data_IF_272199041187
#
_entry.id   IF_272199041187
#
_cell.length_a   1.000
_cell.length_b   1.000
_cell.length_c   1.000
_cell.angle_alpha   90.00
_cell.angle_beta   90.00
_cell.angle_gamma   90.00
#
_symmetry.space_group_name_H-M   'P 1'
#
loop_
_entity.id
_entity.type
_entity.pdbx_description
1 polymer ?
#
# COMPACT_ATOMS: atom_id res chain seq x y z
N UNK A 1 5.09 2.58 -6.34
CA UNK A 1 4.64 2.49 -4.55
C UNK A 1 3.48 2.28 -4.37
N UNK A 2 3.03 1.05 -3.59
CA UNK A 2 1.15 1.22 -3.39
C UNK A 2 1.20 1.42 -2.08
N UNK A 3 0.68 1.83 -1.46
CA UNK A 3 -0.07 2.02 -0.45
C UNK A 3 -1.25 1.75 -0.37
N UNK A 4 -1.81 0.56 0.27
CA UNK A 4 -2.17 -1.10 0.12
C UNK A 4 -3.29 -0.33 1.18
N UNK A 5 -4.75 -0.77 0.73
CA UNK A 5 -5.93 -0.74 1.68
C UNK A 5 -5.46 -1.57 2.93
N UNK A 6 -4.78 -2.85 2.77
CA UNK A 6 -4.35 -4.05 3.81
C UNK A 6 -4.81 -3.82 5.19
N UNK A 7 -6.07 -4.50 5.43
CA UNK A 7 -6.89 -4.20 6.62
C UNK A 7 -7.17 -5.32 7.59
N UNK A 8 -5.76 -5.98 7.64
CA UNK A 8 -5.34 -7.18 8.08
C UNK A 8 -6.30 -8.31 7.97
N UNK A 9 -7.13 -8.30 7.19
CA UNK A 9 -8.46 -9.12 7.05
C UNK A 9 -7.97 -10.16 6.03
N UNK A 10 -8.14 -11.49 5.76
CA UNK A 10 -7.53 -12.63 5.14
C UNK A 10 -8.06 -12.87 3.54
N UNK A 11 -9.62 -12.22 3.75
CA UNK A 11 -9.75 -11.96 2.13
C UNK A 11 -9.36 -10.59 2.01
N UNK A 12 -9.53 -9.00 2.43
CA UNK A 12 -8.85 -8.04 1.63
C UNK A 12 -7.60 -8.06 1.20
N UNK A 13 -6.82 -8.90 1.78
CA UNK A 13 -5.44 -8.72 1.74
C UNK A 13 -4.66 -9.61 0.17
N UNK A 14 -5.51 -10.74 0.27
CA UNK A 14 -5.36 -11.65 -0.74
C UNK A 14 -6.05 -11.04 -1.60
N UNK A 15 -7.15 -10.46 -1.84
CA UNK A 15 -8.03 -10.06 -2.97
C UNK A 15 -7.06 -8.51 -3.49
N UNK A 16 -6.97 -7.92 -2.55
CA UNK A 16 -5.86 -6.82 -3.38
C UNK A 16 -4.76 -6.75 -3.27
N UNK A 17 -3.67 -8.01 -3.04
CA UNK A 17 -2.71 -8.50 -4.16
C UNK A 17 -3.15 -9.34 -5.24
N UNK A 18 -4.13 -9.71 -5.48
CA UNK A 18 -4.54 -10.22 -6.59
C UNK A 18 -4.89 -9.53 -7.74
N UNK A 19 -5.59 -8.09 -7.36
CA UNK A 19 -5.84 -7.36 -8.09
C UNK A 19 -4.60 -6.53 -8.14
N UNK A 20 -3.32 -6.28 -7.56
CA UNK A 20 -2.48 -5.31 -8.04
C UNK A 20 -1.71 -5.92 -9.10
N UNK A 21 -1.43 -7.50 -8.58
CA UNK A 21 -0.79 -8.67 -10.28
C UNK A 21 -1.52 -9.06 -11.28
N UNK A 22 -3.53 -8.83 -11.07
CA UNK A 22 -4.31 -8.45 -12.21
C UNK A 22 -3.67 -7.31 -12.96
N UNK A 23 -3.30 -6.23 -12.30
CA UNK A 23 -3.44 -4.91 -13.19
C UNK A 23 -2.03 -4.90 -13.36
N UNK A 24 -1.16 -5.23 -13.05
CA UNK A 24 0.53 -4.92 -13.51
C UNK A 24 1.31 -6.47 -13.98
N UNK A 25 0.60 -7.38 -13.83
CA UNK A 25 1.28 -8.51 -14.03
C UNK A 25 2.67 -8.50 -13.71
N UNK A 26 3.52 -9.01 -14.13
CA UNK A 26 5.04 -9.20 -14.01
C UNK A 26 5.60 -7.96 -12.99
N UNK A 27 5.02 -6.98 -13.29
CA UNK A 27 5.90 -6.15 -13.01
C UNK A 27 5.21 -5.91 -11.58
N UNK A 28 4.39 -6.14 -10.97
CA UNK A 28 4.18 -6.68 -9.52
C UNK A 28 4.83 -6.63 -8.39
N UNK A 29 6.28 -7.70 -9.34
CA UNK A 29 6.62 -8.29 -8.21
C UNK A 29 7.81 -6.96 -7.76
N UNK A 30 8.17 -6.09 -8.62
CA UNK A 30 8.66 -4.84 -8.92
C UNK A 30 8.70 -3.82 -8.04
N UNK A 31 7.59 -4.05 -8.04
CA UNK A 31 6.31 -2.92 -7.11
C UNK A 31 6.65 -3.12 -5.53
N UNK A 32 7.30 -2.30 -4.71
CA UNK A 32 7.53 -2.02 -3.37
C UNK A 32 5.57 -1.97 -2.64
N UNK A 33 4.97 -2.20 -2.29
CA UNK A 33 3.54 -2.34 -1.34
C UNK A 33 4.28 -2.33 0.47
N UNK A 34 3.25 -1.51 1.12
CA UNK A 34 2.97 -1.24 2.22
C UNK A 34 1.39 -1.01 2.64
N UNK A 35 1.51 -1.40 4.07
CA UNK A 35 0.02 -1.21 4.39
C UNK A 35 0.17 -0.31 5.68
N UNK A 36 0.39 0.63 6.00
CA UNK A 36 0.38 2.08 7.11
C UNK A 36 -0.64 1.92 8.20
N UNK A 37 -2.00 0.99 8.17
CA UNK A 37 -2.41 0.75 9.15
C UNK A 37 -1.90 -0.97 9.96
N UNK A 38 -1.04 -1.20 9.58
CA UNK A 38 -0.09 -1.85 10.43
C UNK A 38 0.37 -1.28 11.43
N UNK A 39 0.35 -0.27 11.59
CA UNK A 39 0.73 1.26 12.62
C UNK A 39 -0.39 2.10 13.09
N UNK A 40 -1.28 2.25 12.16
CA UNK A 40 -2.40 3.39 12.78
C UNK A 40 -4.03 2.68 12.65
N UNK A 41 -3.87 1.23 12.84
CA UNK A 41 -5.09 0.65 12.86
C UNK A 41 -5.70 1.40 11.48
N UNK A 42 -7.54 0.62 11.24
CA UNK A 42 -8.10 1.11 10.52
C UNK A 42 -8.98 2.09 10.82
N UNK A 43 -9.08 3.45 10.16
CA UNK A 43 -9.48 4.77 10.76
C UNK A 43 -11.11 4.64 9.70
N UNK A 44 -11.61 3.76 9.20
CA UNK A 44 -12.95 3.87 8.27
C UNK A 44 -12.50 4.94 7.52
N UNK A 45 -13.78 5.64 7.41
CA UNK A 45 -13.82 6.90 6.21
C UNK A 45 -12.46 8.29 6.40
N UNK A 46 -11.86 7.98 8.21
CA UNK A 46 -10.39 8.77 8.12
C UNK A 46 -9.43 7.83 7.13
N UNK A 47 -9.11 6.65 7.50
CA UNK A 47 -8.37 6.36 6.79
C UNK A 47 -7.61 6.60 4.98
N UNK A 48 -8.40 6.86 4.05
CA UNK A 48 -7.99 7.33 2.57
C UNK A 48 -7.49 8.57 2.68
N UNK A 49 -7.65 9.56 4.25
CA UNK A 49 -7.26 10.73 4.41
C UNK A 49 -5.68 10.87 4.63
N UNK A 50 -5.84 9.87 5.62
CA UNK A 50 -4.63 9.99 6.41
C UNK A 50 -3.52 9.15 5.38
N UNK A 51 -4.15 8.27 4.94
CA UNK A 51 -3.13 7.24 3.70
C UNK A 51 -2.58 8.00 2.90
N UNK A 52 -3.41 8.82 2.50
CA UNK A 52 -3.04 9.96 1.10
C UNK A 52 -2.04 10.72 1.58
N UNK A 53 -1.88 11.37 2.83
CA UNK A 53 -0.83 12.15 3.19
C UNK A 53 0.60 11.31 3.44
N UNK A 54 -0.08 10.16 3.87
CA UNK A 54 1.37 9.19 3.77
C UNK A 54 1.90 9.42 2.76
N UNK A 55 1.50 9.07 1.89
CA UNK A 55 1.66 8.59 0.30
C UNK A 55 2.28 9.72 -0.21
N UNK A 56 1.79 10.80 -0.26
CA UNK A 56 2.36 12.12 -0.83
C UNK A 56 4.10 12.44 0.19
N UNK A 57 3.77 12.23 1.14
CA UNK A 57 5.37 12.08 2.03
C UNK A 57 6.12 11.06 1.99
N UNK A 58 5.65 9.58 1.35
CA UNK A 58 6.61 8.77 0.81
C UNK A 58 7.13 9.45 -0.57
N UNK A 59 6.36 10.12 -1.61
CA UNK A 59 7.35 10.77 -2.74
C UNK A 59 7.54 11.96 -2.05
N UNK A 60 7.75 12.97 -0.90
CA UNK A 60 8.51 13.71 -0.86
C UNK A 60 9.43 13.86 -0.14
N UNK A 61 9.82 12.56 1.05
CA UNK A 61 10.82 12.30 1.46
C UNK A 61 11.66 11.26 0.64
N UNK A 62 11.29 10.22 0.05
CA UNK A 62 11.89 9.22 -1.13
C UNK A 62 12.13 7.75 0.31
N UNK A 63 11.17 8.31 1.22
CA UNK A 63 11.36 7.11 2.47
C UNK A 63 9.78 6.15 2.31
N UNK A 64 9.77 4.90 1.51
CA UNK A 64 8.25 3.99 2.29
C UNK A 64 7.98 3.42 3.74
N UNK A 65 7.28 3.87 4.16
CA UNK A 65 7.00 3.29 5.41
C UNK A 65 6.73 1.71 5.31
N UNK A 66 7.08 0.70 6.98
CA UNK A 66 6.98 -0.44 6.60
C UNK A 66 5.32 -1.10 6.60
N UNK A 67 5.54 -1.96 6.49
CA UNK A 67 4.35 -2.92 7.26
C UNK A 67 5.24 -3.53 8.52
N UNK A 68 4.36 -3.14 9.19
CA UNK A 68 5.01 -3.53 10.75
C UNK A 68 4.30 -5.27 11.20
N UNK A 69 4.92 -5.94 12.57
CA UNK A 69 4.65 -7.19 12.39
C UNK A 69 4.21 -8.20 11.68
N UNK A 70 5.27 -7.92 10.51
CA UNK A 70 5.29 -8.61 9.50
C UNK A 70 6.14 -10.33 10.24
N UNK A 71 6.10 -10.98 10.11
CA UNK A 71 6.82 -12.37 10.95
C UNK A 71 6.58 -13.71 10.08
N UNK A 72 5.33 -13.60 9.33
CA UNK A 72 5.08 -15.34 8.98
C UNK A 72 4.36 -14.89 7.20
N UNK A 73 5.26 -15.19 6.48
CA UNK A 73 4.73 -14.99 4.65
C UNK A 73 3.45 -15.72 4.21
N UNK A 74 2.29 -15.34 4.10
CA UNK A 74 1.39 -15.86 3.78
C UNK A 74 1.87 -16.44 1.90
N UNK A 75 1.67 -17.15 1.71
CA UNK A 75 1.74 -17.88 0.12
C UNK A 75 0.59 -17.15 -1.18
N UNK A 76 -0.52 -16.78 -0.83
CA UNK A 76 -1.31 -15.76 -1.36
C UNK A 76 -0.85 -14.32 -1.19
N UNK A 77 0.21 -14.31 -0.24
CA UNK A 77 0.39 -12.31 -0.70
C UNK A 77 1.88 -12.92 -0.16
N UNK A 78 2.34 -13.01 -1.87
CA UNK A 78 3.40 -13.01 -2.14
C UNK A 78 4.14 -11.73 -2.62
N UNK A 79 4.06 -10.45 -2.47
CA UNK A 79 4.88 -9.12 -2.79
C UNK A 79 5.87 -8.55 -2.13
N UNK A 80 6.44 -7.90 -2.23
CA UNK A 80 6.65 -7.20 -1.58
C UNK A 80 6.43 -6.20 -0.47
N UNK A 81 5.84 -6.42 0.68
CA UNK A 81 5.15 -5.77 1.45
C UNK A 81 6.15 -4.51 2.66
N UNK A 82 7.17 -4.46 1.84
CA UNK A 82 8.20 -3.60 2.90
C UNK A 82 7.89 -3.95 4.28
N UNK A 83 8.49 -5.16 4.89
CA UNK A 83 8.22 -5.64 6.29
C UNK A 83 9.34 -5.24 6.87
N UNK A 84 8.54 -4.67 8.50
CA UNK A 84 9.33 -4.08 9.79
C UNK A 84 9.87 -3.16 9.26
N UNK A 85 10.58 -2.57 8.72
CA UNK A 85 11.85 -1.29 8.35
C UNK A 85 11.50 -0.79 7.27
N UNK A 86 11.22 0.73 7.35
CA UNK A 86 11.63 1.33 6.48
C UNK A 86 12.32 1.31 5.25
N UNK A 87 11.83 1.93 4.00
CA UNK A 87 12.99 1.49 2.43
C UNK A 87 13.42 3.01 2.15
N UNK A 88 14.45 3.26 2.30
CA UNK A 88 14.88 4.93 1.61
C UNK A 88 14.83 4.41 0.20
N UNK A 89 14.32 4.99 -1.14
CA UNK A 89 14.17 5.13 -2.01
C UNK A 89 13.29 6.14 -3.02
N UNK A 90 13.43 6.45 -3.97
CA UNK A 90 13.22 7.55 -4.65
C UNK A 90 12.00 7.43 -4.92
N UNK A 91 10.46 7.97 -4.99
CA UNK A 91 9.77 7.00 -5.45
C UNK A 91 8.89 8.48 -6.20
N UNK A 92 8.71 8.29 -7.74
CA UNK A 92 8.20 9.47 -8.16
C UNK A 92 6.79 8.92 -8.59
N UNK A 93 5.93 7.59 -8.35
CA UNK A 93 4.65 7.94 -8.39
C UNK A 93 4.70 6.89 -7.10
N UNK A 94 3.05 6.89 -7.03
CA UNK A 94 2.66 5.89 -5.65
C UNK A 94 1.12 5.91 -5.91
N UNK A 95 0.37 5.19 -5.50
CA UNK A 95 -0.89 4.96 -5.47
C UNK A 95 -1.63 4.44 -4.07
N UNK A 96 -2.47 4.48 -3.29
CA UNK A 96 -3.20 4.48 -2.31
C UNK A 96 -4.30 4.18 -2.75
N UNK A 97 -4.68 2.61 -1.94
CA UNK A 97 -6.29 2.38 -1.97
C UNK A 97 -6.80 1.96 -0.87
N UNK A 98 -8.01 2.23 -1.37
CA UNK A 98 -9.06 2.04 -0.15
C UNK A 98 -10.59 0.93 -0.85
N UNK A 99 -10.68 0.29 -0.48
CA UNK A 99 -11.73 -0.83 -0.82
C UNK A 99 -12.77 -1.47 0.75
N UNK A 100 -13.92 -0.36 0.74
CA UNK A 100 -14.34 -0.43 1.41
C UNK A 100 -15.60 -1.51 2.02
N UNK A 101 -16.14 -1.55 3.02
CA UNK A 101 -17.52 -2.21 2.38
C UNK A 101 -18.56 -1.65 1.43
N UNK A 102 -19.55 -2.79 1.15
CA UNK A 102 -20.61 -2.35 0.37
C UNK A 102 -19.82 -2.60 -1.19
N UNK A 103 -18.63 -2.66 -1.35
CA UNK A 103 -18.12 -3.16 -2.39
C UNK A 103 -17.47 -1.86 -3.56
N UNK A 104 -17.46 -0.59 -2.15
CA UNK A 104 -16.72 0.51 -2.61
C UNK A 104 -15.14 0.49 -2.58
N UNK A 105 -14.83 0.65 -4.37
CA UNK A 105 -13.45 0.25 -4.40
C UNK A 105 -12.93 2.10 -5.31
N UNK A 106 -12.33 2.50 -4.33
CA UNK A 106 -11.02 3.73 -4.68
C UNK A 106 -9.42 3.34 -4.67
N UNK A 107 -8.92 4.24 -5.45
CA UNK A 107 -7.51 4.34 -5.64
C UNK A 107 -7.50 5.91 -6.59
N UNK A 108 -6.55 6.44 -5.69
CA UNK A 108 -5.92 7.43 -5.80
C UNK A 108 -4.32 8.07 -6.41
N UNK A 109 -4.16 8.25 -7.27
CA UNK A 109 -2.88 8.35 -7.96
C UNK A 109 -1.49 9.54 -7.95
N UNK A 110 -0.48 9.90 -7.10
CA UNK A 110 -0.21 10.84 -7.16
C UNK A 110 1.37 10.56 -7.78
N UNK A 111 2.07 11.77 -7.70
CA UNK A 111 3.34 12.08 -9.00
C UNK A 111 3.92 13.18 -8.31
N UNK A 112 5.24 12.66 -8.28
CA UNK A 112 6.27 13.93 -7.96
C UNK A 112 6.04 15.17 -8.62
N UNK A 113 5.94 15.95 -8.21
CA UNK A 113 5.62 17.12 -9.66
C UNK A 113 6.82 17.84 -10.30
N UNK A 114 6.97 18.00 -11.35
CA UNK A 114 8.59 18.12 -12.02
C UNK A 114 8.23 19.50 -12.84
N UNK A 115 9.19 20.54 -12.27
CA UNK A 115 8.80 22.07 -12.87
C UNK A 115 9.88 21.56 -14.61
#
# INVERSE_FOLDING_TARGET
>A
YINAHGTSTDLNDKFETQAIKTVFGEHSYELAVSSTKSMTGHLLGGAGGVESVITVLAIKNGIIPPTINYENPDPDCDLDYVPNVSREVQVRTALTNSFGFGGTNAALLFRRYES
#
